data_IF_491314660334
#
_entry.id   IF_491314660334
#
_cell.length_a   1.000
_cell.length_b   1.000
_cell.length_c   1.000
_cell.angle_alpha   90.00
_cell.angle_beta   90.00
_cell.angle_gamma   90.00
#
_symmetry.space_group_name_H-M   'P 1'
#
loop_
_entity.id
_entity.type
_entity.pdbx_description
1 polymer ?
#
# COMPACT_ATOMS: atom_id res chain seq x y z
N UNK A 1 -6.91 -1.99 1.97
CA UNK A 1 -5.92 -1.11 3.02
C UNK A 1 -6.77 -0.79 4.36
N UNK A 2 -6.15 -1.45 5.12
CA UNK A 2 -6.98 -0.78 6.88
C UNK A 2 -7.36 0.31 7.19
N UNK A 3 -8.30 0.88 8.15
CA UNK A 3 -8.48 1.79 8.36
C UNK A 3 -8.83 2.12 10.15
N UNK A 4 -7.98 2.90 10.81
CA UNK A 4 -8.84 2.59 12.61
C UNK A 4 -10.15 3.89 11.77
N UNK A 5 -10.66 3.95 13.78
CA UNK A 5 -11.69 4.55 13.25
C UNK A 5 -12.03 6.33 13.38
N UNK A 6 -10.56 6.78 13.69
CA UNK A 6 -9.95 8.08 13.33
C UNK A 6 -9.95 8.55 11.89
N UNK A 7 -8.99 7.96 11.31
CA UNK A 7 -8.94 8.14 9.91
C UNK A 7 -9.68 7.58 9.07
N UNK A 8 -10.61 6.88 9.51
CA UNK A 8 -11.76 6.86 8.73
C UNK A 8 -12.90 7.76 8.82
N UNK A 9 -12.99 8.49 9.17
CA UNK A 9 -13.68 9.59 9.42
C UNK A 9 -13.52 10.84 8.78
N UNK A 10 -11.81 11.12 9.21
CA UNK A 10 -11.09 12.33 8.35
C UNK A 10 -10.68 12.02 6.88
N UNK A 11 -10.51 10.70 6.70
CA UNK A 11 -10.28 10.80 4.74
C UNK A 11 -11.26 10.47 3.46
N UNK A 12 -12.74 10.17 4.45
CA UNK A 12 -13.84 9.82 3.87
C UNK A 12 -14.55 10.71 3.11
N UNK A 13 -14.58 12.17 3.56
CA UNK A 13 -15.13 13.32 3.10
C UNK A 13 -13.85 13.77 1.81
N UNK A 14 -12.65 13.60 1.92
CA UNK A 14 -11.62 13.94 1.00
C UNK A 14 -11.28 12.76 -0.14
N UNK A 15 -12.66 11.89 -0.29
CA UNK A 15 -12.47 10.93 -1.10
C UNK A 15 -11.40 9.90 -1.33
N UNK A 16 -10.94 10.14 0.35
CA UNK A 16 -9.89 8.77 0.48
C UNK A 16 -10.69 7.62 1.73
N UNK A 17 -11.93 7.28 2.00
CA UNK A 17 -12.39 6.54 2.80
C UNK A 17 -12.60 5.12 2.02
N UNK A 18 -12.65 3.97 3.11
CA UNK A 18 -12.33 2.75 2.84
C UNK A 18 -13.28 2.24 1.22
N UNK A 19 -14.51 3.05 0.82
CA UNK A 19 -14.62 2.66 -0.22
C UNK A 19 -13.85 2.68 -1.59
N UNK A 20 -13.14 3.81 -1.30
CA UNK A 20 -12.06 4.08 -2.30
C UNK A 20 -10.73 3.37 -2.56
N UNK A 21 -10.55 2.99 -1.27
CA UNK A 21 -9.17 2.05 -0.85
C UNK A 21 -9.11 0.75 -1.07
N UNK A 22 -8.18 0.25 -1.75
CA UNK A 22 -8.65 -1.27 -2.05
C UNK A 22 -6.79 -1.69 -2.18
N UNK A 23 -6.48 -2.69 -1.32
CA UNK A 23 -5.42 -3.45 -1.72
C UNK A 23 -6.14 -5.20 -2.40
N UNK A 24 -6.00 -5.81 -3.47
CA UNK A 24 -5.84 -6.65 -4.36
C UNK A 24 -4.86 -7.61 -4.52
N UNK A 25 -4.95 -8.89 -3.97
CA UNK A 25 -4.16 -9.63 -4.48
C UNK A 25 -4.68 -10.62 -5.69
N UNK A 26 -4.33 -10.36 -6.80
CA UNK A 26 -4.69 -10.83 -7.99
C UNK A 26 -3.49 -12.67 -8.05
N UNK A 27 -4.04 -13.24 -9.34
CA UNK A 27 -3.13 -14.21 -9.07
C UNK A 27 -1.57 -13.85 -9.96
N UNK A 28 -1.47 -12.73 -10.26
CA UNK A 28 -0.35 -12.33 -11.30
C UNK A 28 0.14 -10.94 -10.93
N UNK A 29 -0.50 -9.89 -10.37
CA UNK A 29 -0.53 -8.97 -9.97
C UNK A 29 -1.06 -8.75 -8.08
N UNK A 30 0.03 -7.26 -7.98
CA UNK A 30 -1.16 -6.84 -6.75
C UNK A 30 -1.38 -5.52 -6.66
N UNK A 31 -2.62 -5.22 -7.08
CA UNK A 31 -3.14 -3.88 -7.29
C UNK A 31 -3.44 -3.07 -5.55
N UNK A 32 -3.04 -1.85 -5.44
CA UNK A 32 -3.07 -0.76 -4.97
C UNK A 32 -3.65 0.16 -5.65
N UNK A 33 -4.70 0.57 -4.61
CA UNK A 33 -5.03 2.33 -4.36
C UNK A 33 -5.63 2.73 -3.24
N UNK A 34 -5.66 4.32 -3.13
CA UNK A 34 -5.61 4.97 -1.83
C UNK A 34 -6.47 5.92 -3.00
N UNK A 35 -7.48 5.77 -3.03
CA UNK A 35 -8.57 6.62 -3.73
C UNK A 35 -8.35 7.01 -5.24
N UNK A 36 -8.03 8.69 -5.10
CA UNK A 36 -7.05 9.28 -5.91
C UNK A 36 -6.00 9.54 -5.56
N UNK A 37 -5.42 9.73 -4.06
CA UNK A 37 -4.26 9.60 -3.91
C UNK A 37 -2.79 8.85 -4.68
N UNK A 38 -3.22 7.50 -4.21
CA UNK A 38 -1.83 6.55 -5.03
C UNK A 38 -2.96 5.49 -6.11
N UNK A 39 -1.81 5.13 -6.91
CA UNK A 39 -2.58 4.22 -7.45
C UNK A 39 -1.09 2.99 -8.20
N UNK A 40 -1.29 1.85 -7.69
CA UNK A 40 -0.15 0.95 -8.34
C UNK A 40 -0.54 -0.28 -8.67
N UNK A 41 0.13 -1.31 -9.75
CA UNK A 41 -0.18 -2.27 -10.19
C UNK A 41 0.93 -3.11 -10.16
N UNK A 42 1.34 -4.02 -8.89
CA UNK A 42 2.82 -4.90 -8.88
C UNK A 42 2.81 -5.78 -9.78
N UNK A 43 2.95 -6.56 -10.62
CA UNK A 43 3.09 -7.72 -10.59
C UNK A 43 4.15 -8.65 -9.67
N UNK A 44 3.61 -9.75 -9.60
CA UNK A 44 3.66 -10.55 -8.62
C UNK A 44 5.10 -10.89 -8.49
N UNK A 45 6.08 -11.05 -9.70
CA UNK A 45 6.99 -11.87 -9.46
C UNK A 45 8.06 -10.80 -9.56
N UNK A 46 7.39 -9.26 -9.73
CA UNK A 46 8.56 -8.27 -8.97
C UNK A 46 8.56 -7.69 -7.71
N UNK A 47 7.71 -8.50 -6.92
CA UNK A 47 8.11 -8.67 -5.26
C UNK A 47 8.63 -9.56 -4.74
N UNK A 48 9.86 -8.93 -4.89
CA UNK A 48 11.44 -9.58 -3.82
C UNK A 48 11.04 -9.55 -2.62
N UNK A 49 10.51 -9.28 -1.55
CA UNK A 49 9.87 -9.49 -0.26
C UNK A 49 8.88 -8.80 0.25
N UNK A 50 8.43 -9.49 1.25
CA UNK A 50 7.17 -8.81 1.99
C UNK A 50 7.63 -9.12 3.67
N UNK A 51 7.32 -7.77 3.82
CA UNK A 51 8.19 -7.81 5.82
C UNK A 51 7.12 -6.87 6.19
N UNK A 52 6.91 -7.50 7.41
CA UNK A 52 5.78 -7.13 8.54
C UNK A 52 6.77 -5.80 9.53
N UNK A 53 5.93 -4.59 9.81
CA UNK A 53 6.54 -3.83 10.47
C UNK A 53 5.75 -3.43 11.64
N UNK A 54 6.30 -3.80 12.82
CA UNK A 54 5.81 -3.55 14.31
C UNK A 54 5.72 -2.30 14.25
N UNK A 55 6.18 -0.77 13.82
CA UNK A 55 6.32 0.24 14.23
C UNK A 55 4.94 0.74 13.84
N UNK A 56 4.38 1.59 14.88
CA UNK A 56 3.65 2.84 14.02
C UNK A 56 4.27 3.82 13.63
N UNK A 57 3.34 4.67 12.51
CA UNK A 57 3.41 5.67 11.95
C UNK A 57 2.45 6.39 12.06
N UNK A 58 2.95 7.90 12.28
CA UNK A 58 2.11 9.13 12.75
C UNK A 58 1.13 9.32 11.24
N UNK A 59 1.90 9.58 9.93
CA UNK A 59 1.41 9.71 8.83
C UNK A 59 0.35 8.89 8.52
N UNK A 60 -0.99 9.69 7.46
CA UNK A 60 -1.80 8.57 7.15
C UNK A 60 -2.42 9.77 5.95
N UNK A 61 -1.91 8.77 4.64
CA UNK A 61 -2.20 8.93 3.16
C UNK A 61 -1.15 7.93 2.23
N UNK A 62 -0.99 8.91 1.65
CA UNK A 62 0.63 8.57 0.12
C UNK A 62 1.93 9.61 0.28
N UNK A 63 2.65 9.10 1.09
CA UNK A 63 4.09 10.02 1.95
C UNK A 63 5.19 8.93 1.64
N UNK A 64 5.79 9.73 0.56
CA UNK A 64 7.24 8.86 -0.25
C UNK A 64 7.91 9.73 -0.89
N UNK A 65 9.54 9.05 -0.89
CA UNK A 65 10.35 9.72 -1.98
C UNK A 65 11.40 8.87 -2.70
N UNK A 66 11.67 9.01 -3.77
CA UNK A 66 12.52 8.05 -4.47
C UNK A 66 12.15 6.93 -4.44
N UNK A 67 10.87 7.04 -4.99
CA UNK A 67 10.10 5.14 -5.28
C UNK A 67 10.12 4.09 -4.15
N UNK A 68 10.45 5.20 -2.57
CA UNK A 68 9.61 4.22 -1.65
C UNK A 68 8.48 5.48 -1.34
N UNK A 69 7.52 4.09 -0.56
CA UNK A 69 6.43 5.05 -0.67
C UNK A 69 5.44 4.40 0.44
N UNK A 70 5.41 4.96 1.61
CA UNK A 70 3.80 4.20 2.91
C UNK A 70 2.96 5.34 2.35
N UNK A 71 1.50 4.05 2.04
CA UNK A 71 0.47 4.12 1.96
C UNK A 71 -0.66 3.37 2.67
N UNK A 72 -1.28 4.73 3.52
CA UNK A 72 -2.09 3.63 4.51
C UNK A 72 -3.18 4.86 5.04
N UNK A 73 -4.31 3.98 5.50
CA UNK A 73 -5.02 4.32 5.94
C UNK A 73 -5.49 4.19 7.54
N UNK A 74 -4.09 3.56 8.22
CA UNK A 74 -4.16 2.89 9.61
C UNK A 74 -2.62 3.03 9.91
N UNK A 75 -2.20 3.48 11.27
CA UNK A 75 -1.09 3.89 11.76
C UNK A 75 -0.57 2.50 12.00
N UNK A 76 -0.70 1.52 11.83
CA UNK A 76 -0.45 0.04 12.44
C UNK A 76 -0.61 -1.41 10.96
N UNK A 77 -0.03 -1.98 11.81
CA UNK A 77 -0.53 -3.30 10.88
C UNK A 77 -0.01 -2.80 9.21
N UNK A 78 1.27 -2.42 9.26
CA UNK A 78 2.64 -2.26 8.31
C UNK A 78 3.05 -3.46 7.62
N UNK A 79 3.15 -3.57 6.22
CA UNK A 79 3.93 -4.31 5.45
C UNK A 79 4.31 -3.63 4.40
N UNK A 80 6.13 -4.30 4.41
CA UNK A 80 6.73 -3.35 3.44
C UNK A 80 6.77 -4.57 2.42
N UNK A 81 6.39 -4.56 0.61
CA UNK A 81 6.91 -5.01 -0.39
C UNK A 81 8.26 -4.08 -0.98
N UNK A 82 8.76 -5.34 -1.32
CA UNK A 82 10.56 -5.00 -2.05
C UNK A 82 9.75 -4.90 -3.33
N UNK A 83 10.20 -4.32 -4.48
CA UNK A 83 9.84 -4.53 -5.51
C UNK A 83 11.02 -4.50 -6.85
N UNK A 84 11.25 -5.32 -7.63
CA UNK A 84 12.29 -5.36 -8.55
C UNK A 84 11.63 -6.39 -9.39
N UNK A 85 11.67 -6.15 -11.25
CA UNK A 85 11.75 -4.47 -11.39
C UNK A 85 11.17 -3.77 -10.67
N UNK A 86 11.33 -2.25 -10.98
CA UNK A 86 10.32 -0.87 -10.20
C UNK A 86 9.19 -0.93 -11.11
N UNK A 87 7.91 -1.19 -10.37
CA UNK A 87 6.39 -1.09 -10.68
C UNK A 87 6.31 0.21 -11.31
N UNK A 88 5.61 0.46 -11.82
CA UNK A 88 4.61 2.21 -12.25
C UNK A 88 3.83 2.12 -11.47
N UNK A 89 3.74 3.30 -10.83
CA UNK A 89 2.91 3.94 -9.42
C UNK A 89 1.95 5.76 -10.25
N UNK A 90 1.20 5.57 -9.77
CA UNK A 90 0.98 7.14 -9.77
C UNK A 90 0.75 8.19 -8.48
N UNK A 91 1.13 8.82 -7.98
CA UNK A 91 0.88 9.73 -7.18
C UNK A 91 -0.08 10.96 -7.12
N UNK A 92 -1.00 11.30 -6.87
CA UNK A 92 -1.88 12.36 -7.18
C UNK A 92 -2.27 12.49 -8.61
N UNK A 93 -1.95 11.55 -9.43
CA UNK A 93 -1.89 11.59 -10.90
C UNK A 93 -0.43 11.61 -11.11
N UNK A 94 0.58 11.72 -10.95
CA UNK A 94 2.22 12.06 -11.10
C UNK A 94 2.48 10.79 -11.36
N UNK A 95 2.77 10.31 -12.56
CA UNK A 95 3.83 8.93 -12.79
C UNK A 95 4.95 8.48 -11.82
N UNK A 96 5.26 7.69 -11.20
CA UNK A 96 6.66 7.10 -10.89
C UNK A 96 7.01 6.14 -10.43
N UNK A 97 8.28 6.03 -10.49
CA UNK A 97 8.79 4.59 -10.14
C UNK A 97 8.36 3.98 -8.97
N UNK A 98 7.91 2.41 -8.20
CA UNK A 98 7.79 2.24 -7.34
C UNK A 98 8.95 0.95 -6.83
N UNK A 99 9.60 1.33 -6.11
CA UNK A 99 10.49 0.40 -5.71
C UNK A 99 10.27 -0.13 -3.75
N UNK A 100 9.32 0.41 -3.32
CA UNK A 100 9.36 0.08 -2.01
C UNK A 100 7.54 0.75 -1.75
N UNK A 101 6.75 -0.60 -1.04
CA UNK A 101 5.42 -0.32 -0.60
C UNK A 101 5.50 -0.63 0.58
N UNK A 102 5.08 0.29 1.58
CA UNK A 102 4.70 0.07 2.83
C UNK A 102 2.88 0.78 2.76
N UNK A 103 2.23 -0.68 3.16
CA UNK A 103 1.01 -0.56 3.06
C UNK A 103 0.34 -1.34 4.61
N UNK A 104 -0.50 -0.35 5.02
CA UNK A 104 -1.38 -1.08 6.25
C UNK A 104 -2.83 -1.83 5.73
N UNK A 105 -2.86 -3.07 6.18
CA UNK A 105 -3.55 -4.28 6.37
C UNK A 105 -4.03 -4.50 7.49
N UNK A 106 -5.23 -4.95 7.67
CA UNK A 106 -5.98 -5.42 8.48
C UNK A 106 -5.19 -7.17 9.48
N UNK A 107 -3.72 -8.16 8.85
CA UNK A 107 -4.02 -8.96 9.25
C UNK A 107 -2.69 -8.61 8.20
N UNK A 108 -1.31 -8.46 9.12
CA UNK A 108 -0.11 -8.55 8.01
C UNK A 108 0.55 -9.79 7.56
N UNK A 109 0.13 -11.01 8.38
CA UNK A 109 0.79 -12.09 8.26
C UNK A 109 0.48 -12.84 6.79
N UNK A 110 -1.53 -12.68 6.66
CA UNK A 110 -2.35 -12.91 5.77
C UNK A 110 -1.05 -12.28 4.40
N UNK A 111 -0.89 -11.65 4.37
CA UNK A 111 -0.27 -10.79 2.88
C UNK A 111 0.75 -11.20 2.79
N UNK A 112 1.69 -11.39 4.02
CA UNK A 112 3.21 -11.75 4.21
C UNK A 112 2.52 -13.41 3.66
N UNK A 113 1.79 -14.09 4.53
CA UNK A 113 1.94 -15.38 3.92
C UNK A 113 1.39 -16.08 2.37
N UNK A 114 0.57 -14.68 1.67
CA UNK A 114 0.30 -14.75 0.29
C UNK A 114 1.18 -14.32 -0.33
N UNK A 115 2.21 -13.88 -0.32
CA UNK A 115 3.38 -13.43 -0.85
C UNK A 115 4.66 -14.37 -1.00
N UNK A 116 4.78 -15.17 0.20
CA UNK A 116 5.83 -15.76 0.04
C UNK A 116 5.74 -17.17 -0.51
N UNK A 117 5.21 -17.60 -0.86
CA UNK A 117 4.77 -18.64 -2.05
C UNK A 117 4.70 -18.67 -3.24
N UNK A 118 5.94 -17.66 -3.99
CA UNK A 118 6.52 -17.77 -5.22
C UNK A 118 7.60 -18.32 -5.70
#
# INVERSE_FOLDING_TARGET
ISFNRFSRLLMTPLGLGPRHCRLTLGPDDVAVRLGWAFRATVPRPSITAAVERPERVLSLGAHGWRGRWLVNGANSGLVTLTIEPPARARVLGVPIRLRQLTVSVAVPSDLVGALAVQ
#
